data_IF_719539526623
#
_entry.id   IF_719539526623
#
_cell.length_a   1.000
_cell.length_b   1.000
_cell.length_c   1.000
_cell.angle_alpha   90.00
_cell.angle_beta   90.00
_cell.angle_gamma   90.00
#
_symmetry.space_group_name_H-M   'P 1'
#
loop_
_entity.id
_entity.type
_entity.pdbx_description
1 polymer ?
#
# COMPACT_ATOMS: atom_id res chain seq x y z
N UNK A 1 -0.73 -16.13 -21.09
CA UNK A 1 -0.97 -15.19 -19.48
C UNK A 1 -1.57 -14.08 -20.28
N UNK A 2 -2.06 -13.43 -19.76
CA UNK A 2 -2.59 -11.84 -20.27
C UNK A 2 -1.48 -10.87 -19.84
N UNK A 3 -1.06 -9.83 -20.79
CA UNK A 3 -0.16 -9.03 -20.18
C UNK A 3 -0.77 -7.63 -19.43
N UNK A 4 0.21 -7.69 -18.37
CA UNK A 4 -0.19 -6.52 -17.37
C UNK A 4 -0.52 -5.27 -17.93
N UNK A 5 -1.78 -4.65 -17.81
CA UNK A 5 -1.78 -3.07 -17.97
C UNK A 5 -2.05 -2.42 -17.28
N UNK A 6 -1.15 -1.32 -17.05
CA UNK A 6 -0.87 0.07 -15.68
C UNK A 6 -2.94 0.73 -15.93
N UNK A 7 -3.23 1.05 -17.45
CA UNK A 7 -4.37 1.83 -17.26
C UNK A 7 -5.78 0.49 -16.53
N UNK A 8 -5.75 -0.76 -17.07
CA UNK A 8 -6.67 -1.67 -16.11
C UNK A 8 -6.79 -1.79 -14.71
N UNK A 9 -4.91 -1.58 -14.34
CA UNK A 9 -4.84 -2.10 -12.67
C UNK A 9 -4.94 -0.94 -11.93
N UNK A 10 -4.85 0.23 -12.69
CA UNK A 10 -5.30 1.43 -11.95
C UNK A 10 -7.04 2.10 -11.81
N UNK A 11 -7.61 1.03 -12.32
CA UNK A 11 -9.33 1.36 -12.16
C UNK A 11 -9.24 0.69 -11.02
N UNK A 12 -9.22 -0.26 -10.78
CA UNK A 12 -8.61 -1.30 -9.15
C UNK A 12 -8.52 -0.65 -7.96
N UNK A 13 -7.53 0.45 -8.17
CA UNK A 13 -7.38 1.49 -6.95
C UNK A 13 -8.49 1.30 -5.68
N UNK A 14 -8.15 0.85 -4.60
CA UNK A 14 -9.08 1.04 -3.65
C UNK A 14 -10.04 2.85 -3.24
N UNK A 15 -9.28 3.50 -2.91
CA UNK A 15 -8.98 4.75 -2.99
C UNK A 15 -9.07 6.12 -3.95
N UNK A 16 -10.53 6.25 -4.55
CA UNK A 16 -10.76 7.17 -5.10
C UNK A 16 -9.91 8.36 -5.39
N UNK A 17 -9.64 8.90 -4.31
CA UNK A 17 -8.29 10.42 -4.64
C UNK A 17 -6.76 9.67 -4.73
N UNK A 18 -6.92 8.56 -4.49
CA UNK A 18 -5.58 7.91 -4.56
C UNK A 18 -5.30 8.11 -6.17
N UNK A 19 -6.83 7.08 -6.52
CA UNK A 19 -6.77 6.63 -7.82
C UNK A 19 -6.66 8.16 -9.22
N UNK A 20 -7.38 9.13 -8.83
CA UNK A 20 -7.11 10.85 -9.36
C UNK A 20 -5.58 11.06 -9.01
N UNK A 21 -4.93 10.95 -7.93
CA UNK A 21 -3.28 11.13 -8.28
C UNK A 21 -2.39 9.86 -8.82
N UNK A 22 -3.04 9.19 -9.05
CA UNK A 22 -2.33 7.90 -10.29
C UNK A 22 -2.43 8.25 -11.33
N UNK A 23 -3.04 9.03 -12.12
CA UNK A 23 -2.99 9.54 -13.10
C UNK A 23 -1.86 10.71 -13.47
N UNK A 24 -1.04 10.85 -12.54
CA UNK A 24 -0.06 11.90 -12.77
C UNK A 24 1.02 11.08 -13.03
N UNK A 25 1.05 9.65 -12.20
CA UNK A 25 2.30 9.00 -12.48
C UNK A 25 1.67 7.92 -14.06
N UNK A 26 0.51 7.46 -14.64
CA UNK A 26 0.54 7.18 -15.44
C UNK A 26 1.05 8.71 -16.39
N UNK A 27 0.42 9.98 -16.91
CA UNK A 27 1.04 10.69 -17.35
C UNK A 27 2.35 10.57 -17.57
N UNK A 28 3.02 10.62 -16.93
CA UNK A 28 4.43 11.06 -16.30
C UNK A 28 5.31 9.64 -16.98
N UNK A 29 4.72 8.52 -16.55
CA UNK A 29 5.32 7.12 -17.59
C UNK A 29 5.16 7.25 -18.62
N UNK A 30 3.95 7.52 -19.46
CA UNK A 30 3.91 7.20 -20.89
C UNK A 30 4.65 8.23 -21.83
N UNK A 31 4.66 9.57 -20.78
CA UNK A 31 5.69 10.49 -21.91
C UNK A 31 7.18 10.23 -21.88
N UNK A 32 7.39 9.88 -20.72
CA UNK A 32 8.87 8.76 -20.32
C UNK A 32 9.60 9.47 -19.64
N UNK A 33 8.36 10.50 -18.55
CA UNK A 33 9.31 11.19 -17.27
C UNK A 33 8.97 10.12 -16.38
N UNK A 34 10.27 9.43 -16.54
CA UNK A 34 10.46 8.04 -15.18
C UNK A 34 10.37 8.44 -13.75
N UNK A 35 11.44 9.73 -13.74
CA UNK A 35 12.08 10.61 -12.79
C UNK A 35 10.28 10.78 -11.62
N UNK A 36 9.96 11.53 -12.25
CA UNK A 36 8.52 12.26 -11.87
C UNK A 36 7.32 10.46 -11.37
N UNK A 37 7.32 9.92 -12.37
CA UNK A 37 6.90 8.94 -12.17
C UNK A 37 7.38 8.08 -11.09
N UNK A 38 8.17 7.43 -10.59
CA UNK A 38 8.97 7.17 -9.50
C UNK A 38 8.79 8.01 -8.48
N UNK A 39 9.01 9.44 -8.26
CA UNK A 39 8.99 10.40 -7.33
C UNK A 39 7.11 10.27 -6.97
N UNK A 40 6.15 10.50 -7.71
CA UNK A 40 4.98 10.75 -7.36
C UNK A 40 4.34 9.40 -6.63
N UNK A 41 4.31 8.32 -7.35
CA UNK A 41 4.35 7.27 -7.06
C UNK A 41 4.65 6.49 -5.77
N UNK A 42 5.71 6.78 -5.51
CA UNK A 42 5.92 7.07 -3.87
C UNK A 42 4.83 7.95 -2.83
N UNK A 43 4.63 9.05 -3.10
CA UNK A 43 4.02 10.03 -2.60
C UNK A 43 2.71 9.33 -2.21
N UNK A 44 2.29 9.00 -3.55
CA UNK A 44 0.64 7.99 -3.06
C UNK A 44 1.15 6.98 -2.02
N UNK A 45 1.69 6.49 -2.39
CA UNK A 45 1.83 5.18 -1.77
C UNK A 45 2.05 5.56 -0.28
N UNK A 46 2.65 5.97 0.20
CA UNK A 46 2.79 6.50 1.77
C UNK A 46 0.99 7.19 2.37
N UNK A 47 0.52 8.30 1.07
CA UNK A 47 -0.50 8.70 1.56
C UNK A 47 -1.86 7.74 1.15
N UNK A 48 -1.93 6.59 0.39
CA UNK A 48 -2.97 5.25 0.71
C UNK A 48 -2.78 4.71 1.49
N UNK A 49 -1.45 4.26 1.89
CA UNK A 49 -1.10 3.46 3.44
C UNK A 49 -1.68 4.56 4.65
N UNK A 50 -1.85 6.01 4.70
CA UNK A 50 -2.28 6.45 6.00
C UNK A 50 -3.33 6.60 5.48
N UNK A 51 -4.23 6.78 4.63
CA UNK A 51 -6.05 6.92 4.16
C UNK A 51 -6.32 5.41 4.64
N UNK A 52 -5.46 4.23 4.56
CA UNK A 52 -6.32 3.21 4.57
C UNK A 52 -6.42 2.85 6.21
N UNK A 53 -5.25 3.61 7.15
CA UNK A 53 -5.51 3.43 8.60
C UNK A 53 -6.25 4.51 9.22
N UNK A 54 -6.57 5.64 8.46
CA UNK A 54 -7.95 6.28 9.06
C UNK A 54 -8.92 5.59 8.50
N UNK A 55 -9.48 5.03 7.69
CA UNK A 55 -10.54 4.27 7.11
C UNK A 55 -10.49 2.95 8.27
N UNK A 56 -9.72 2.40 8.39
CA UNK A 56 -9.53 1.65 9.53
C UNK A 56 -9.95 1.87 11.11
N UNK A 57 -9.19 2.92 11.59
CA UNK A 57 -9.75 3.39 12.39
C UNK A 57 -11.31 4.14 12.89
N UNK A 58 -11.70 4.90 11.37
CA UNK A 58 -13.33 5.50 11.73
C UNK A 58 -13.80 4.40 11.07
N UNK A 59 -14.02 3.49 10.27
CA UNK A 59 -15.65 2.79 10.19
C UNK A 59 -15.03 1.41 10.73
N UNK A 60 -13.85 1.21 10.96
CA UNK A 60 -14.04 -0.70 12.02
C UNK A 60 -13.57 0.17 13.31
N UNK A 61 -12.74 1.16 13.91
CA UNK A 61 -12.45 1.42 15.60
C UNK A 61 -11.11 0.66 15.61
N UNK A 62 -10.42 0.32 15.11
CA UNK A 62 -9.09 -0.99 14.87
C UNK A 62 -8.20 0.03 15.52
N UNK A 63 -8.02 0.00 16.87
CA UNK A 63 -7.13 -0.02 17.96
C UNK A 63 -5.91 0.10 17.63
N UNK A 64 -5.50 -1.06 16.66
CA UNK A 64 -3.85 -0.67 16.09
C UNK A 64 -3.83 -0.04 15.31
N UNK A 65 -4.37 0.43 14.05
CA UNK A 65 -4.71 1.67 13.10
C UNK A 65 -4.49 3.05 13.82
N UNK A 66 -5.19 3.00 15.12
CA UNK A 66 -5.13 4.36 15.99
C UNK A 66 -4.09 4.10 16.43
N UNK A 67 -3.11 3.23 16.92
CA UNK A 67 -1.98 3.40 17.46
C UNK A 67 -0.65 3.99 16.60
N UNK A 68 -0.73 3.03 15.38
CA UNK A 68 -0.08 3.58 14.16
C UNK A 68 -0.18 5.04 14.23
N UNK A 69 -1.31 5.59 13.75
CA UNK A 69 -1.34 7.01 13.40
C UNK A 69 -0.85 8.12 14.25
N UNK A 70 -1.61 8.02 15.61
CA UNK A 70 -0.81 8.76 16.79
C UNK A 70 0.57 8.38 17.21
N UNK A 71 0.99 7.60 16.71
CA UNK A 71 2.82 7.61 16.60
C UNK A 71 3.26 8.32 15.46
N UNK A 72 2.64 8.17 14.23
CA UNK A 72 3.30 8.90 13.00
C UNK A 72 3.02 10.13 13.07
N UNK A 73 1.73 10.95 13.86
CA UNK A 73 1.36 12.11 14.12
C UNK A 73 2.81 12.99 15.15
N UNK A 74 2.93 11.92 15.99
CA UNK A 74 4.03 12.36 17.21
C UNK A 74 5.13 13.01 16.39
N UNK A 75 5.70 12.38 15.42
CA UNK A 75 6.78 12.26 14.74
C UNK A 75 6.39 13.23 13.50
N UNK A 76 6.05 13.22 12.96
CA UNK A 76 5.35 15.00 12.23
C UNK A 76 5.34 15.75 12.84
N UNK A 77 4.98 16.42 14.04
CA UNK A 77 4.91 17.27 15.14
C UNK A 77 6.48 17.37 15.69
N UNK A 78 6.79 16.66 16.12
CA UNK A 78 8.74 16.57 16.40
C UNK A 78 9.57 17.04 15.60
N UNK A 79 8.85 16.99 13.94
CA UNK A 79 9.99 17.01 13.12
C UNK A 79 9.75 17.18 11.95
N UNK A 80 8.49 18.39 11.59
CA UNK A 80 7.74 18.62 10.52
C UNK A 80 8.37 18.88 9.14
N UNK A 81 9.35 19.12 9.47
CA UNK A 81 10.24 18.98 7.59
C UNK A 81 11.00 17.71 7.30
N UNK A 82 11.17 17.00 8.52
CA UNK A 82 11.91 15.19 8.47
C UNK A 82 10.87 14.34 7.53
N UNK A 83 11.00 13.85 6.09
CA UNK A 83 10.43 12.46 5.52
C UNK A 83 10.35 11.22 6.66
N UNK A 84 11.17 10.82 8.00
CA UNK A 84 11.93 9.93 8.39
C UNK A 84 10.82 8.78 8.80
N UNK A 85 9.39 10.35 9.40
CA UNK A 85 8.04 9.11 9.93
C UNK A 85 7.89 8.15 8.36
N UNK A 86 7.78 8.37 7.18
CA UNK A 86 7.64 7.84 6.28
C UNK A 86 7.93 6.35 6.16
N UNK A 87 8.78 5.97 6.82
CA UNK A 87 9.97 4.86 6.64
C UNK A 87 9.43 4.08 7.74
N UNK A 88 9.29 5.08 8.93
CA UNK A 88 8.58 4.54 10.29
C UNK A 88 7.32 4.30 10.29
N UNK A 89 6.24 4.66 9.67
CA UNK A 89 5.14 4.44 9.22
C UNK A 89 5.25 2.62 8.46
N UNK A 90 5.81 2.31 7.19
CA UNK A 90 6.21 0.90 6.62
C UNK A 90 6.68 0.23 7.81
N UNK A 91 7.84 0.71 9.02
CA UNK A 91 8.36 -0.27 10.23
C UNK A 91 6.83 -0.70 10.87
N UNK A 92 6.24 0.26 11.15
CA UNK A 92 5.09 -0.43 12.24
C UNK A 92 3.85 -1.33 11.35
N UNK A 93 3.53 -0.60 10.40
CA UNK A 93 2.83 -1.56 9.68
C UNK A 93 3.05 -2.77 9.55
N UNK A 94 4.46 -3.69 9.06
CA UNK A 94 5.30 -4.47 9.04
C UNK A 94 5.12 -5.33 10.34
N UNK A 95 5.40 -4.52 11.30
CA UNK A 95 5.71 -4.83 12.49
C UNK A 95 3.95 -5.41 13.10
N UNK A 96 3.16 -4.72 12.62
CA UNK A 96 1.87 -5.03 13.48
C UNK A 96 1.36 -5.99 12.02
N UNK A 97 1.96 -6.54 11.34
CA UNK A 97 1.63 -7.33 10.46
C UNK A 97 0.78 -7.47 9.20
N UNK A 98 0.32 -6.04 9.09
CA UNK A 98 -0.51 -5.56 8.51
C UNK A 98 0.37 -5.28 6.92
N UNK A 99 1.58 -5.10 6.67
CA UNK A 99 2.39 -5.54 5.59
C UNK A 99 2.76 -6.68 5.70
N UNK A 100 3.47 -7.67 4.86
CA UNK A 100 3.97 -8.79 4.13
C UNK A 100 5.90 -8.94 4.31
N UNK A 101 6.52 -9.02 3.82
CA UNK A 101 8.23 -8.82 3.52
C UNK A 101 8.06 -8.45 2.24
N UNK A 102 7.17 -9.32 1.40
CA UNK A 102 7.73 -8.49 -0.24
C UNK A 102 6.64 -7.21 -0.20
N UNK A 103 6.06 -6.80 0.09
CA UNK A 103 4.99 -5.23 -0.01
C UNK A 103 6.23 -4.75 0.96
N UNK A 104 6.77 -4.80 1.83
CA UNK A 104 7.77 -4.02 2.66
C UNK A 104 8.85 -3.97 1.45
N UNK A 105 9.66 -4.72 1.04
CA UNK A 105 10.81 -4.71 0.62
C UNK A 105 10.62 -4.00 -0.94
N UNK A 106 9.17 -4.25 -1.44
CA UNK A 106 9.03 -3.45 -2.48
C UNK A 106 8.71 -2.03 -2.20
N UNK A 107 7.94 -1.00 -1.41
CA UNK A 107 8.56 -0.03 -1.04
C UNK A 107 9.53 0.46 -0.54
N UNK A 108 10.33 -0.21 -0.14
CA UNK A 108 11.87 0.34 0.43
C UNK A 108 12.44 0.68 -0.96
N UNK A 109 11.91 -0.45 -1.87
CA UNK A 109 12.48 -0.80 -3.45
C UNK A 109 12.39 0.76 -3.62
N UNK A 110 10.69 1.19 -3.78
CA UNK A 110 10.67 2.48 -4.30
C UNK A 110 11.16 3.19 -3.92
N UNK A 111 11.45 3.52 -2.08
CA UNK A 111 11.93 4.66 -1.52
C UNK A 111 13.07 5.08 -2.23
N UNK A 112 14.43 3.96 -2.29
CA UNK A 112 15.39 4.21 -2.46
C UNK A 112 15.39 4.77 -3.65
N UNK A 113 14.69 4.20 -4.98
CA UNK A 113 15.10 5.02 -6.42
C UNK A 113 14.48 6.34 -6.08
N UNK A 114 13.21 6.32 -5.53
CA UNK A 114 12.58 7.81 -5.29
C UNK A 114 13.78 8.93 -4.70
N UNK A 115 14.79 8.61 -3.66
CA UNK A 115 15.90 9.13 -3.20
C UNK A 115 16.47 9.74 -4.76
N UNK A 116 17.20 8.69 -5.30
CA UNK A 116 18.16 9.00 -6.27
C UNK A 116 17.18 9.84 -7.53
N UNK A 117 15.93 9.84 -7.42
CA UNK A 117 15.65 10.30 -8.66
C UNK A 117 15.07 12.21 -8.06
N UNK A 118 15.07 12.17 -6.91
CA UNK A 118 14.35 13.51 -6.08
C UNK A 118 15.74 14.42 -5.45
N UNK A 119 16.86 13.70 -5.40
CA UNK A 119 18.04 13.95 -4.90
C UNK A 119 19.01 14.78 -6.22
N UNK A 120 19.65 15.46 -6.34
CA UNK A 120 20.57 15.85 -7.47
C UNK A 120 22.38 14.81 -6.79
N UNK A 121 22.01 13.43 -7.02
CA UNK A 121 23.13 12.65 -7.04
C UNK A 121 23.48 12.79 -8.57
N UNK A 122 24.65 13.35 -8.33
CA UNK A 122 25.44 14.00 -9.86
C UNK A 122 26.12 12.45 -9.78
N UNK A 123 26.04 12.07 -11.14
CA UNK A 123 27.11 10.76 -11.39
C UNK A 123 28.35 11.00 -11.59
N UNK A 124 29.02 10.36 -11.75
CA UNK A 124 30.58 10.79 -12.06
C UNK A 124 31.02 11.59 -13.52
N UNK A 125 29.67 11.69 -14.56
CA UNK A 125 29.49 12.34 -15.82
C UNK A 125 28.56 13.02 -15.84
N UNK A 126 28.59 13.96 -14.44
CA UNK A 126 27.07 15.37 -13.95
C UNK A 126 25.91 14.69 -14.89
N UNK A 127 25.54 13.87 -14.58
CA UNK A 127 24.28 13.54 -14.64
C UNK A 127 23.54 13.37 -13.60
N UNK A 128 21.92 13.57 -13.94
CA UNK A 128 20.80 13.09 -12.66
C UNK A 128 20.73 11.51 -13.09
N UNK A 129 20.81 11.35 -11.96
CA UNK A 129 19.95 9.78 -11.84
C UNK A 129 18.50 9.68 -12.78
N UNK A 130 18.94 8.65 -14.06
CA UNK A 130 17.61 8.53 -14.99
C UNK A 130 17.11 7.15 -14.92
N UNK A 131 15.83 6.39 -14.03
CA UNK A 131 15.73 5.09 -14.03
C UNK A 131 15.06 4.85 -15.74
N UNK A 132 15.15 3.48 -16.15
CA UNK A 132 14.69 3.00 -17.22
C UNK A 132 13.12 2.90 -17.26
N UNK A 133 12.64 2.80 -18.49
CA UNK A 133 10.83 2.75 -18.37
C UNK A 133 10.35 0.87 -17.34
N UNK A 134 11.77 0.25 -18.09
CA UNK A 134 11.48 -1.20 -16.62
C UNK A 134 11.16 -1.07 -15.43
N UNK A 135 12.10 -0.11 -15.24
CA UNK A 135 12.46 0.04 -13.39
C UNK A 135 11.17 0.87 -13.32
N UNK A 136 11.05 2.15 -14.40
CA UNK A 136 9.48 2.26 -13.54
C UNK A 136 8.26 1.82 -13.50
N UNK A 137 8.19 0.71 -14.78
CA UNK A 137 7.00 0.13 -15.12
C UNK A 137 6.66 -1.38 -14.22
N UNK A 138 8.13 -1.88 -13.59
CA UNK A 138 8.40 -2.64 -11.92
C UNK A 138 8.08 -1.99 -11.14
N UNK A 139 8.13 -0.70 -10.55
CA UNK A 139 7.62 -0.16 -9.60
C UNK A 139 6.33 0.63 -9.71
N UNK A 140 5.64 0.96 -10.65
CA UNK A 140 4.15 1.01 -10.82
C UNK A 140 3.16 -0.45 -10.86
N UNK A 141 4.01 -1.44 -11.08
CA UNK A 141 2.85 -2.95 -11.02
C UNK A 141 3.03 -2.84 -9.57
N UNK A 142 4.18 -3.63 -9.01
CA UNK A 142 4.43 -4.06 -7.76
C UNK A 142 3.16 -3.07 -6.89
N UNK A 143 3.23 -1.75 -6.68
CA UNK A 143 2.78 -0.57 -5.74
C UNK A 143 1.43 -0.74 -6.44
N UNK A 144 0.80 -1.03 -7.56
CA UNK A 144 -0.69 -1.03 -8.39
C UNK A 144 -1.36 -2.28 -7.22
N UNK A 145 -0.24 -3.48 -7.76
CA UNK A 145 -0.73 -4.83 -7.39
C UNK A 145 -0.83 -5.06 -5.69
N UNK A 146 -0.04 -5.10 -4.98
CA UNK A 146 0.30 -5.27 -3.98
C UNK A 146 -0.28 -4.04 -2.91
N UNK A 147 -0.14 -3.05 -3.25
CA UNK A 147 -0.74 -2.20 -2.47
C UNK A 147 -2.18 -1.26 -2.69
N UNK A 148 -1.60 -0.51 -3.95
CA UNK A 148 -2.96 0.48 -4.17
C UNK A 148 -4.14 -0.23 -4.45
N UNK A 149 -4.34 -1.22 -5.05
CA UNK A 149 -5.91 -1.81 -5.55
C UNK A 149 -6.03 -2.89 -4.16
N UNK A 150 -5.39 -3.10 -3.64
CA UNK A 150 -5.90 -3.48 -2.01
C UNK A 150 -6.76 -3.12 -0.99
N UNK A 151 -7.69 -3.40 -0.71
CA UNK A 151 -9.09 -2.84 0.73
C UNK A 151 -8.01 -2.80 1.86
N UNK A 152 -8.41 -2.10 2.95
CA UNK A 152 -7.34 -2.21 4.20
C UNK A 152 -8.16 -3.03 5.03
N UNK A 153 -9.09 -3.58 4.72
CA UNK A 153 -9.56 -5.03 5.24
C UNK A 153 -9.11 -6.11 5.30
N UNK A 154 -7.95 -6.28 3.78
CA UNK A 154 -6.68 -7.02 4.28
C UNK A 154 -5.93 -7.55 5.56
N UNK A 155 -5.92 -6.37 6.21
CA UNK A 155 -4.84 -6.19 7.33
C UNK A 155 -5.78 -6.54 8.90
N UNK A 156 -6.92 -7.16 8.35
CA UNK A 156 -7.81 -7.60 9.37
C UNK A 156 -8.04 -9.10 9.26
N UNK A 157 -7.30 -9.80 8.59
CA UNK A 157 -7.38 -11.44 7.97
C UNK A 157 -7.49 -11.98 9.45
N UNK A 158 -6.75 -11.76 10.35
CA UNK A 158 -6.43 -12.83 11.69
C UNK A 158 -7.76 -12.50 12.31
N UNK A 159 -8.33 -11.61 12.84
CA UNK A 159 -9.85 -11.10 13.56
C UNK A 159 -11.03 -11.91 12.71
N UNK A 160 -10.52 -12.26 11.18
CA UNK A 160 -11.71 -12.96 10.47
C UNK A 160 -11.61 -13.70 11.07
N UNK A 161 -10.50 -14.64 10.55
CA UNK A 161 -10.56 -16.33 10.87
C UNK A 161 -10.66 -16.40 12.40
N UNK A 162 -10.41 -15.62 13.32
CA UNK A 162 -10.71 -16.27 14.81
C UNK A 162 -12.29 -15.97 14.36
N UNK A 163 -12.97 -14.87 13.94
CA UNK A 163 -14.35 -14.85 13.98
C UNK A 163 -15.47 -16.02 13.24
N UNK A 164 -14.56 -16.71 12.06
CA UNK A 164 -14.72 -17.27 11.52
C UNK A 164 -15.11 -18.85 12.54
N UNK A 165 -13.99 -19.16 13.40
CA UNK A 165 -13.88 -20.10 14.06
C UNK A 165 -14.76 -20.08 15.28
N UNK A 166 -15.15 -19.19 15.47
CA UNK A 166 -15.65 -19.05 16.68
C UNK A 166 -17.23 -19.12 16.34
N UNK A 167 -17.75 -18.67 15.24
CA UNK A 167 -19.23 -19.36 14.36
C UNK A 167 -19.41 -20.43 14.49
N UNK A 168 -18.23 -21.05 13.79
CA UNK A 168 -18.22 -22.68 13.59
C UNK A 168 -18.48 -23.58 14.57
N UNK A 169 -18.01 -23.22 16.05
CA UNK A 169 -18.10 -23.36 16.76
C UNK A 169 -19.87 -23.38 17.97
N UNK A 170 -20.01 -22.00 17.78
CA UNK A 170 -21.43 -21.83 18.01
C UNK A 170 -22.44 -22.19 17.17
N UNK A 171 -22.59 -23.33 17.12
CA UNK A 171 -23.83 -24.04 16.21
C UNK A 171 -25.36 -22.94 16.27
N UNK A 172 -25.63 -22.39 17.16
CA UNK A 172 -26.93 -21.66 17.65
C UNK A 172 -26.91 -20.05 16.73
N UNK A 173 -25.41 -19.78 16.06
CA UNK A 173 -25.41 -18.60 15.57
C UNK A 173 -25.08 -19.08 14.05
N UNK A 174 -25.42 -20.23 14.08
CA UNK A 174 -25.11 -20.13 12.07
C UNK A 174 -27.01 -20.10 11.68
N UNK A 175 -27.00 -19.26 11.17
CA UNK A 175 -27.59 -18.67 9.98
C UNK A 175 -27.46 -19.57 9.19
N UNK A 176 -28.81 -19.92 8.51
CA UNK A 176 -28.76 -21.14 7.62
C UNK A 176 -28.26 -20.72 6.03
N UNK A 177 -27.97 -19.60 6.05
CA UNK A 177 -27.47 -19.00 4.78
C UNK A 177 -26.63 -19.18 4.69
N UNK A 178 -25.23 -19.31 5.85
CA UNK A 178 -23.83 -19.22 6.13
C UNK A 178 -23.00 -20.38 6.05
N UNK A 179 -24.24 -21.68 6.37
CA UNK A 179 -23.68 -22.90 6.50
C UNK A 179 -23.13 -23.46 5.20
N UNK A 180 -23.86 -23.16 4.18
CA UNK A 180 -23.60 -23.83 2.99
C UNK A 180 -22.04 -23.10 2.53
N UNK A 181 -22.10 -21.77 2.56
CA UNK A 181 -20.78 -20.96 2.24
C UNK A 181 -19.81 -21.42 3.06
N UNK A 182 -19.61 -21.54 4.13
CA UNK A 182 -18.31 -22.09 5.00
C UNK A 182 -17.97 -23.66 5.33
N UNK A 183 -19.23 -24.15 4.90
CA UNK A 183 -18.21 -25.40 4.67
C UNK A 183 -17.94 -25.70 2.88
N UNK A 184 -17.74 -24.98 2.17
CA UNK A 184 -17.15 -24.97 0.88
C UNK A 184 -15.54 -24.21 1.22
N UNK A 185 -15.38 -23.61 1.98
CA UNK A 185 -14.58 -22.74 2.74
C UNK A 185 -13.69 -23.44 3.20
N UNK A 186 -14.01 -24.65 4.18
CA UNK A 186 -13.60 -25.64 4.51
C UNK A 186 -12.86 -26.55 4.40
N UNK A 187 -13.35 -26.90 3.07
CA UNK A 187 -12.72 -28.28 1.95
C UNK A 187 -11.92 -27.82 1.11
N UNK A 188 -10.63 -26.97 1.02
CA UNK A 188 -9.66 -26.82 0.80
C UNK A 188 -8.56 -26.27 1.81
#
# INVERSE_FOLDING_TARGET
>A
MQEFSIDLASERIHNKRIREYFEEVKKSYYIGNYRSAIVILYTITITDLVYKLIELKDLYGDERATKILNEVEKLQNEKPQSPDWESKLVEELFKRKMLDASEKNNIEALKNHRHLCAHPIITQNYELYNPTKENARSHIRNILEEILTKSPLIWMRDIFEEFIVYISENKDLSVSVLKDDIESILTF
#
